data_IF_196407052563
#
_entry.id   IF_196407052563
#
_cell.length_a   1.000
_cell.length_b   1.000
_cell.length_c   1.000
_cell.angle_alpha   90.00
_cell.angle_beta   90.00
_cell.angle_gamma   90.00
#
_symmetry.space_group_name_H-M   'P 1'
#
loop_
_entity.id
_entity.type
_entity.pdbx_description
1 polymer ?
#
# COMPACT_ATOMS: atom_id res chain seq x y z
N UNK A 1 45.84 -19.68 -2.13
CA UNK A 1 47.41 -18.74 -2.14
C UNK A 1 46.99 -17.39 -0.50
N UNK A 2 47.41 -17.06 0.18
CA UNK A 2 46.19 -16.34 1.31
C UNK A 2 46.50 -14.66 1.31
N UNK A 3 45.42 -14.49 1.88
CA UNK A 3 45.58 -13.26 3.17
C UNK A 3 46.11 -12.52 2.86
N UNK A 4 45.99 -11.66 2.76
CA UNK A 4 46.25 -9.76 3.46
C UNK A 4 45.08 -8.86 3.21
N UNK A 5 44.47 -8.76 4.76
CA UNK A 5 44.15 -6.59 5.26
C UNK A 5 44.92 -6.29 4.91
N UNK A 6 44.83 -5.13 5.21
CA UNK A 6 45.22 -3.86 5.72
C UNK A 6 44.32 -3.06 5.84
N UNK A 7 44.29 -2.54 7.65
CA UNK A 7 44.43 -1.65 7.91
C UNK A 7 44.61 -0.31 8.04
N UNK A 8 43.93 0.49 8.28
CA UNK A 8 44.66 2.16 8.96
C UNK A 8 45.49 3.13 8.12
N UNK A 9 44.51 3.98 8.21
CA UNK A 9 45.14 5.13 8.61
C UNK A 9 44.04 6.53 8.95
N UNK A 10 44.48 7.19 9.89
CA UNK A 10 43.31 8.15 10.25
C UNK A 10 44.34 9.47 10.53
N UNK A 11 43.47 10.76 9.94
CA UNK A 11 44.24 12.48 10.62
C UNK A 11 44.38 12.86 8.84
N UNK A 12 43.55 13.37 8.60
CA UNK A 12 43.45 15.37 7.87
C UNK A 12 42.96 16.33 9.02
N UNK A 13 43.63 16.81 9.57
CA UNK A 13 43.56 17.86 9.92
C UNK A 13 43.30 19.44 8.65
N UNK A 14 42.58 19.99 9.02
CA UNK A 14 42.70 21.02 8.10
C UNK A 14 42.71 22.37 9.19
N UNK A 15 43.54 23.03 9.12
CA UNK A 15 43.49 24.35 9.77
C UNK A 15 43.21 25.82 8.86
N UNK A 16 41.97 26.28 9.27
CA UNK A 16 42.14 27.61 9.21
C UNK A 16 42.39 28.88 9.64
N UNK A 17 43.07 29.25 9.48
CA UNK A 17 43.26 30.90 10.38
C UNK A 17 42.71 32.02 11.02
N UNK A 18 42.51 32.85 11.63
CA UNK A 18 41.99 33.80 12.49
C UNK A 18 41.72 35.10 10.92
N UNK A 19 41.00 35.78 11.36
CA UNK A 19 40.52 37.71 10.95
C UNK A 19 39.32 37.57 11.24
N UNK A 20 39.18 38.36 12.50
CA UNK A 20 38.61 39.62 12.14
C UNK A 20 37.10 39.65 12.74
N UNK A 21 37.09 40.83 14.03
CA UNK A 21 36.16 41.02 14.87
C UNK A 21 35.37 42.28 14.99
N UNK A 22 33.98 42.60 14.59
CA UNK A 22 33.61 43.79 15.03
C UNK A 22 32.26 43.62 15.85
N UNK A 23 32.37 43.94 17.12
CA UNK A 23 31.41 45.00 17.54
C UNK A 23 29.80 44.55 17.87
N UNK A 24 29.40 43.73 18.40
CA UNK A 24 28.15 43.89 19.76
C UNK A 24 27.27 45.15 19.20
N UNK A 25 25.50 44.51 19.38
CA UNK A 25 24.91 45.63 19.87
C UNK A 25 23.76 43.94 20.56
N UNK A 26 23.88 44.60 21.91
CA UNK A 26 22.64 43.43 23.04
C UNK A 26 20.83 44.45 22.89
N UNK A 27 19.94 43.64 22.94
CA UNK A 27 18.81 43.98 23.64
C UNK A 27 18.27 42.82 24.00
N UNK A 28 17.52 42.98 25.28
CA UNK A 28 17.02 41.57 25.28
C UNK A 28 15.22 41.57 25.17
N UNK A 29 15.19 39.97 25.19
CA UNK A 29 13.51 39.45 25.00
C UNK A 29 13.10 39.48 26.24
N UNK A 30 11.99 39.40 26.56
CA UNK A 30 11.17 39.75 27.85
C UNK A 30 10.44 38.26 27.82
N UNK A 31 10.89 37.56 29.08
CA UNK A 31 9.81 36.34 28.93
C UNK A 31 9.02 36.36 30.20
N UNK A 32 7.50 36.27 29.36
CA UNK A 32 6.51 35.80 30.17
C UNK A 32 6.23 34.98 30.94
N UNK A 33 5.78 34.28 31.97
CA UNK A 33 5.93 33.43 32.83
C UNK A 33 4.27 33.78 32.74
N UNK A 34 3.29 32.39 32.45
CA UNK A 34 2.30 31.99 32.37
C UNK A 34 2.41 30.61 33.12
N UNK A 35 1.64 30.89 34.98
CA UNK A 35 1.64 29.80 35.89
C UNK A 35 0.31 28.55 35.73
N UNK A 36 0.66 27.04 35.98
CA UNK A 36 0.22 26.42 35.95
C UNK A 36 0.14 25.70 37.21
N UNK A 37 -1.00 25.87 38.08
CA UNK A 37 -1.36 25.30 39.14
C UNK A 37 -1.69 24.00 39.08
N UNK A 38 -1.53 22.77 40.12
CA UNK A 38 -2.36 22.00 39.93
C UNK A 38 -1.30 20.47 40.89
N UNK A 39 -1.95 20.34 41.63
CA UNK A 39 -1.30 19.68 42.82
C UNK A 39 -1.70 18.04 42.47
N UNK A 40 -0.52 17.84 43.43
CA UNK A 40 0.09 15.85 43.30
C UNK A 40 -0.69 15.67 44.70
N UNK A 41 -1.40 14.60 44.40
CA UNK A 41 -1.80 13.52 45.70
C UNK A 41 -1.08 12.81 45.81
N UNK A 42 -0.29 11.68 46.39
CA UNK A 42 0.77 10.58 46.40
C UNK A 42 -0.05 9.42 47.58
N UNK A 43 0.02 8.12 47.16
CA UNK A 43 -0.27 7.58 48.05
C UNK A 43 -0.25 6.20 47.36
N UNK A 44 0.97 5.52 47.24
CA UNK A 44 1.92 4.41 48.29
C UNK A 44 1.24 3.17 48.41
N UNK A 45 1.88 2.00 47.26
CA UNK A 45 2.52 0.79 48.02
C UNK A 45 1.52 0.23 49.23
N UNK A 46 1.82 -1.42 48.66
CA UNK A 46 3.05 -1.95 47.94
C UNK A 46 2.00 -4.04 48.98
N UNK A 47 3.28 -4.75 47.67
CA UNK A 47 3.53 -5.92 48.36
C UNK A 47 2.64 -7.29 48.08
N UNK A 48 3.16 -7.81 46.97
CA UNK A 48 4.47 -9.18 47.44
C UNK A 48 3.85 -10.43 47.83
N UNK A 49 4.73 -11.71 47.45
CA UNK A 49 4.77 -12.95 47.79
C UNK A 49 3.67 -13.61 46.73
N UNK A 50 3.95 -15.27 46.63
CA UNK A 50 5.04 -15.81 46.39
C UNK A 50 4.74 -17.33 45.83
N UNK A 51 5.18 -17.50 44.94
CA UNK A 51 5.05 -19.34 44.74
C UNK A 51 6.63 -19.66 45.40
N UNK A 52 6.34 -21.06 45.25
CA UNK A 52 5.81 -22.25 44.63
C UNK A 52 6.03 -23.32 46.07
N UNK A 53 6.00 -24.95 46.03
CA UNK A 53 6.83 -25.73 44.54
C UNK A 53 6.21 -27.03 44.21
N UNK A 54 6.52 -27.68 43.31
CA UNK A 54 6.46 -28.91 42.51
C UNK A 54 6.79 -30.42 43.13
N UNK A 55 5.94 -31.28 42.59
CA UNK A 55 7.06 -32.38 42.31
C UNK A 55 5.52 -33.47 42.25
N UNK A 56 5.12 -34.90 41.43
CA UNK A 56 6.44 -35.60 40.41
C UNK A 56 5.46 -36.43 39.89
N UNK A 57 6.30 -36.98 38.75
CA UNK A 57 5.36 -37.76 37.77
C UNK A 57 5.31 -39.08 38.58
N UNK A 58 4.50 -40.31 37.69
CA UNK A 58 4.30 -41.21 37.78
C UNK A 58 3.25 -42.08 36.02
N UNK A 59 4.00 -42.40 34.96
CA UNK A 59 3.04 -43.58 34.23
C UNK A 59 2.89 -45.19 34.68
N UNK A 60 2.55 -45.93 33.67
CA UNK A 60 0.95 -46.42 32.85
C UNK A 60 0.51 -47.55 33.44
N UNK A 61 -0.78 -47.62 33.38
CA UNK A 61 -1.04 -48.55 33.13
C UNK A 61 -1.90 -49.51 32.15
N UNK A 62 -1.45 -50.64 31.93
CA UNK A 62 -2.00 -51.40 30.73
C UNK A 62 -3.14 -52.18 30.77
N UNK A 63 -4.46 -51.93 29.95
CA UNK A 63 -5.42 -53.22 29.58
C UNK A 63 -6.02 -52.75 28.49
N UNK A 64 -6.33 -53.60 27.31
CA UNK A 64 -6.88 -53.75 26.32
C UNK A 64 -7.57 -54.94 26.02
N UNK A 65 -9.20 -55.12 25.42
CA UNK A 65 -10.00 -54.39 24.94
C UNK A 65 -10.88 -55.45 24.97
N UNK A 66 -12.55 -55.01 24.73
CA UNK A 66 -13.38 -55.31 24.19
C UNK A 66 -14.22 -54.48 23.84
N UNK A 67 -14.65 -55.19 22.40
CA UNK A 67 -15.67 -54.46 21.11
C UNK A 67 -17.00 -53.91 21.01
N UNK A 68 -16.76 -52.90 20.30
CA UNK A 68 -18.08 -52.09 19.85
C UNK A 68 -18.31 -51.20 19.13
N UNK A 69 -18.57 -51.66 17.42
CA UNK A 69 -19.03 -50.73 16.68
C UNK A 69 -18.44 -50.02 16.07
N UNK A 70 -17.86 -50.25 14.95
CA UNK A 70 -17.53 -48.26 14.49
C UNK A 70 -18.87 -48.11 13.92
N UNK A 71 -19.58 -46.97 14.12
CA UNK A 71 -20.62 -46.27 13.75
C UNK A 71 -19.45 -44.91 13.23
N UNK A 72 -18.88 -44.87 12.07
CA UNK A 72 -18.61 -43.64 11.01
C UNK A 72 -19.31 -42.37 11.19
N UNK A 73 -19.53 -41.59 12.23
CA UNK A 73 -19.71 -40.05 12.23
C UNK A 73 -18.54 -39.46 11.37
N UNK A 74 -19.05 -39.22 10.46
CA UNK A 74 -18.77 -37.99 9.55
C UNK A 74 -18.98 -36.80 10.16
N UNK A 75 -18.69 -36.44 11.18
CA UNK A 75 -18.58 -34.94 11.79
C UNK A 75 -17.88 -34.08 10.72
N UNK A 76 -18.61 -33.73 10.25
CA UNK A 76 -18.10 -32.56 9.26
C UNK A 76 -18.07 -31.34 10.37
N UNK A 77 -17.38 -30.72 11.02
CA UNK A 77 -17.19 -29.83 11.96
C UNK A 77 -16.88 -28.25 11.25
N UNK A 78 -17.75 -28.30 10.55
CA UNK A 78 -17.70 -26.87 10.18
C UNK A 78 -17.56 -26.03 11.38
N UNK A 79 -16.72 -25.25 11.61
CA UNK A 79 -16.29 -24.19 12.19
C UNK A 79 -17.37 -22.97 11.86
N UNK A 80 -18.41 -22.86 12.29
CA UNK A 80 -19.36 -21.61 11.54
C UNK A 80 -18.61 -20.30 12.42
N UNK A 81 -18.33 -19.70 11.54
CA UNK A 81 -17.29 -18.67 11.46
C UNK A 81 -18.89 -17.79 11.93
N UNK A 82 -18.63 -17.17 12.86
CA UNK A 82 -19.29 -15.82 13.11
C UNK A 82 -19.20 -14.39 13.08
N UNK A 83 -18.82 -14.37 11.80
CA UNK A 83 -18.48 -13.10 11.02
C UNK A 83 -20.53 -12.56 11.22
N UNK A 84 -20.96 -13.54 11.17
CA UNK A 84 -22.51 -13.24 10.86
C UNK A 84 -23.09 -13.62 11.83
N UNK A 85 -24.69 -12.32 12.77
CA UNK A 85 -24.83 -12.71 13.29
C UNK A 85 -26.57 -12.06 13.37
N UNK A 86 -27.60 -12.41 13.81
CA UNK A 86 -28.59 -12.01 13.32
C UNK A 86 -28.75 -11.31 11.39
N UNK A 87 -28.91 -10.30 11.89
CA UNK A 87 -29.22 -9.39 10.63
C UNK A 87 -27.69 -8.40 9.93
N UNK A 88 -27.08 -8.72 10.85
CA UNK A 88 -25.55 -8.43 10.63
C UNK A 88 -23.92 -9.32 9.73
N UNK A 89 -23.84 -8.62 9.08
CA UNK A 89 -22.18 -9.14 9.42
C UNK A 89 -21.23 -8.16 9.01
N UNK A 90 -19.85 -8.58 9.98
CA UNK A 90 -18.59 -7.93 10.43
C UNK A 90 -17.67 -8.00 9.11
N UNK A 91 -17.34 -6.91 8.83
CA UNK A 91 -15.69 -6.92 8.06
C UNK A 91 -15.00 -5.43 8.98
N UNK A 92 -13.49 -6.09 8.47
CA UNK A 92 -12.31 -5.15 8.77
C UNK A 92 -12.36 -3.93 7.65
N UNK A 93 -11.94 -3.09 8.52
CA UNK A 93 -11.15 -2.07 7.41
C UNK A 93 -9.94 -2.01 8.50
N UNK A 94 -8.71 -2.08 7.52
CA UNK A 94 -7.16 -1.52 8.09
C UNK A 94 -6.25 -0.88 7.48
N UNK A 95 -6.41 -0.09 7.41
CA UNK A 95 -5.40 1.19 7.22
C UNK A 95 -4.80 2.03 7.79
N UNK A 96 -3.88 2.89 7.56
CA UNK A 96 -2.83 3.45 8.45
C UNK A 96 -3.91 5.01 8.47
N UNK A 97 -4.44 5.32 9.47
CA UNK A 97 -5.06 6.37 10.15
C UNK A 97 -4.31 7.57 10.47
N UNK A 98 -3.03 6.69 11.08
CA UNK A 98 -1.82 8.28 11.18
C UNK A 98 -0.78 7.14 10.83
N UNK A 99 0.65 7.84 10.65
CA UNK A 99 1.99 7.89 10.43
C UNK A 99 2.22 8.22 9.55
N UNK A 100 3.21 7.88 8.68
CA UNK A 100 3.64 8.47 7.55
C UNK A 100 2.65 8.34 5.93
N UNK A 101 1.83 7.24 6.39
CA UNK A 101 1.05 6.76 4.97
C UNK A 101 -0.16 7.21 5.50
N UNK A 102 -1.18 8.23 6.34
CA UNK A 102 -1.74 8.59 6.55
C UNK A 102 -2.77 9.59 5.57
N UNK A 103 -1.69 10.12 4.80
CA UNK A 103 -2.68 11.24 3.61
C UNK A 103 -2.75 9.79 2.80
N UNK A 104 -2.47 8.98 2.17
CA UNK A 104 -3.23 8.47 1.35
C UNK A 104 -4.16 7.43 1.40
N UNK A 105 -3.87 6.69 3.46
CA UNK A 105 -4.57 5.56 3.34
C UNK A 105 -5.64 5.98 4.25
N UNK A 106 -6.03 7.15 4.82
CA UNK A 106 -7.50 7.66 5.31
C UNK A 106 -8.54 7.76 3.86
N UNK A 107 -8.62 7.93 2.37
CA UNK A 107 -9.30 8.31 1.70
C UNK A 107 -9.22 6.92 1.08
N UNK A 108 -9.14 5.91 1.33
CA UNK A 108 -9.33 4.25 0.95
C UNK A 108 -10.20 4.19 2.07
N UNK A 109 -10.12 4.18 3.07
CA UNK A 109 -11.36 4.21 4.11
C UNK A 109 -12.42 4.79 4.03
N UNK A 110 -12.29 6.13 3.60
CA UNK A 110 -13.34 6.64 3.14
C UNK A 110 -14.27 6.02 2.47
N UNK A 111 -13.52 5.86 0.80
CA UNK A 111 -14.23 5.20 -0.26
C UNK A 111 -14.61 3.66 0.26
N UNK A 112 -14.00 3.07 0.65
CA UNK A 112 -14.73 1.16 1.40
C UNK A 112 -15.73 1.73 2.15
N UNK A 113 -15.96 2.86 3.40
CA UNK A 113 -17.09 2.98 3.84
C UNK A 113 -18.14 3.40 3.17
N UNK A 114 -17.91 4.45 2.06
CA UNK A 114 -19.20 4.65 1.15
C UNK A 114 -19.55 3.32 0.39
N UNK A 115 -18.92 2.57 0.05
CA UNK A 115 -19.52 1.24 -0.94
C UNK A 115 -19.98 0.28 0.56
N UNK A 116 -19.60 0.81 1.50
CA UNK A 116 -20.04 -0.27 2.46
C UNK A 116 -21.89 0.33 2.95
N UNK A 117 -21.94 1.75 3.14
CA UNK A 117 -23.04 2.57 3.14
C UNK A 117 -24.13 2.58 1.82
N UNK A 118 -23.78 2.08 0.72
CA UNK A 118 -24.51 2.30 -0.43
C UNK A 118 -25.53 0.80 -0.65
N UNK A 119 -24.03 -0.16 0.09
CA UNK A 119 -24.65 -1.52 0.22
C UNK A 119 -25.53 -1.96 0.44
N UNK A 120 -25.40 -0.92 2.06
CA UNK A 120 -26.49 -1.28 3.58
C UNK A 120 -27.71 -0.17 2.80
N UNK A 121 -27.66 0.68 2.54
CA UNK A 121 -28.80 1.27 1.93
C UNK A 121 -29.82 -0.02 0.70
N UNK A 122 -29.12 -0.35 0.02
CA UNK A 122 -29.82 -1.28 -0.95
C UNK A 122 -30.22 -2.67 -0.15
N UNK A 123 -30.29 -2.89 1.32
CA UNK A 123 -30.47 -4.32 2.02
C UNK A 123 -29.14 -5.17 2.65
N UNK A 124 -28.20 -4.49 2.18
CA UNK A 124 -27.24 -5.16 2.67
C UNK A 124 -26.53 -6.78 1.56
N UNK A 125 -25.68 -7.38 2.57
CA UNK A 125 -25.55 -8.57 1.15
C UNK A 125 -26.15 -9.61 1.76
N UNK A 126 -27.53 -9.97 0.91
CA UNK A 126 -27.75 -11.67 0.94
C UNK A 126 -29.06 -11.22 2.42
N UNK A 127 -29.47 -9.96 2.61
CA UNK A 127 -29.91 -9.57 3.49
C UNK A 127 -29.95 -9.22 4.95
N UNK A 128 -28.31 -9.74 5.12
CA UNK A 128 -27.32 -8.92 6.31
C UNK A 128 -26.86 -7.32 5.75
N UNK A 129 -27.16 -6.53 6.82
CA UNK A 129 -26.40 -5.39 6.73
C UNK A 129 -24.95 -5.35 7.29
N UNK A 130 -23.85 -4.70 6.70
CA UNK A 130 -22.44 -4.63 7.05
C UNK A 130 -22.01 -3.94 7.83
N UNK A 131 -21.42 -4.35 8.71
CA UNK A 131 -20.79 -3.69 10.17
C UNK A 131 -19.06 -3.80 10.07
N UNK A 132 -19.12 -2.01 9.86
CA UNK A 132 -17.53 -2.05 9.26
C UNK A 132 -16.98 -2.54 11.39
N UNK A 133 -15.76 -2.86 11.16
CA UNK A 133 -14.84 -2.15 12.44
C UNK A 133 -13.45 -2.41 11.72
N UNK A 134 -13.09 -0.78 12.25
CA UNK A 134 -12.38 0.02 11.59
C UNK A 134 -11.04 -0.42 12.75
N UNK A 135 -9.50 -0.58 11.91
CA UNK A 135 -8.22 -0.21 12.83
C UNK A 135 -7.55 0.46 12.17
N UNK A 136 -6.32 1.02 12.98
CA UNK A 136 -5.52 1.60 12.46
C UNK A 136 -4.03 0.97 12.80
N UNK A 137 -3.56 0.84 11.50
CA UNK A 137 -2.30 0.41 11.19
C UNK A 137 -1.14 1.21 11.76
N UNK A 138 -1.40 2.56 12.02
CA UNK A 138 -0.53 3.58 11.87
C UNK A 138 1.10 3.72 11.42
N UNK A 139 0.90 2.88 10.01
CA UNK A 139 2.14 2.44 9.09
C UNK A 139 3.10 2.08 9.72
N UNK A 140 3.01 1.23 10.44
CA UNK A 140 3.28 0.27 11.49
C UNK A 140 3.15 -1.37 10.88
N UNK A 141 4.07 -1.69 10.45
CA UNK A 141 3.98 -3.32 10.20
C UNK A 141 3.68 -4.75 10.83
N UNK A 142 4.04 -4.28 12.36
CA UNK A 142 3.92 -5.11 13.51
C UNK A 142 2.84 -4.61 13.87
N UNK A 143 1.97 -3.11 13.44
CA UNK A 143 0.89 -3.29 14.53
C UNK A 143 -0.39 -3.65 12.83
N UNK A 144 0.05 -3.55 12.23
CA UNK A 144 -0.84 -4.35 11.19
C UNK A 144 -0.94 -5.67 11.47
N UNK A 145 0.11 -6.48 11.65
CA UNK A 145 0.10 -7.69 11.85
C UNK A 145 -1.10 -7.85 13.18
N UNK A 146 -0.73 -7.72 14.15
CA UNK A 146 -1.63 -7.61 15.12
C UNK A 146 -2.92 -7.19 15.21
N UNK A 147 -3.55 -6.01 14.35
CA UNK A 147 -4.80 -5.62 14.23
C UNK A 147 -5.69 -6.90 13.03
N UNK A 148 -4.86 -7.36 12.28
CA UNK A 148 -5.25 -8.06 11.64
C UNK A 148 -5.55 -9.46 12.25
N UNK A 149 -4.34 -9.88 12.81
CA UNK A 149 -5.02 -10.87 13.91
C UNK A 149 -6.14 -10.63 14.90
N UNK A 150 -6.23 -9.62 15.56
CA UNK A 150 -7.54 -8.87 16.15
C UNK A 150 -8.80 -9.32 15.34
N UNK A 151 -8.84 -8.96 14.11
CA UNK A 151 -9.77 -8.63 13.48
C UNK A 151 -10.42 -10.11 12.99
N UNK A 152 -9.49 -11.09 12.48
CA UNK A 152 -9.52 -12.35 12.96
C UNK A 152 -10.14 -13.00 13.40
N UNK A 153 -9.54 -13.21 14.88
CA UNK A 153 -9.62 -13.94 16.05
C UNK A 153 -10.93 -13.46 16.67
N UNK A 154 -10.57 -12.27 17.29
CA UNK A 154 -11.57 -11.73 18.36
C UNK A 154 -12.92 -10.93 17.34
N UNK A 155 -12.54 -10.36 16.44
CA UNK A 155 -13.69 -9.77 16.06
C UNK A 155 -14.38 -11.16 14.93
N UNK A 156 -13.89 -11.77 14.42
CA UNK A 156 -14.19 -12.41 13.24
C UNK A 156 -15.04 -12.17 12.17
N UNK A 157 -14.29 -11.51 11.46
CA UNK A 157 -15.01 -10.56 10.21
C UNK A 157 -14.84 -11.53 9.60
N UNK A 158 -15.83 -11.51 7.91
CA UNK A 158 -16.29 -12.05 6.97
C UNK A 158 -15.21 -11.94 6.03
N UNK A 159 -13.97 -10.92 5.98
CA UNK A 159 -13.72 -10.10 4.96
C UNK A 159 -12.96 -8.80 5.86
N UNK A 160 -11.68 -8.69 5.23
CA UNK A 160 -10.70 -7.43 5.31
C UNK A 160 -10.68 -6.66 4.36
N UNK A 161 -11.01 -5.30 4.25
CA UNK A 161 -10.66 -4.24 3.20
C UNK A 161 -9.31 -3.51 4.07
N UNK A 162 -8.12 -3.72 3.21
CA UNK A 162 -7.06 -2.76 4.06
C UNK A 162 -5.38 -3.18 3.52
N UNK A 163 -4.63 -2.95 3.97
CA UNK A 163 -3.77 -2.38 4.00
C UNK A 163 -2.96 -1.05 2.31
N UNK A 164 -1.09 -0.53 2.68
CA UNK A 164 -1.20 -0.08 1.47
C UNK A 164 0.10 -0.23 1.52
N UNK A 165 1.27 -0.50 2.05
CA UNK A 165 2.66 -0.60 1.63
C UNK A 165 2.45 -2.40 1.57
N UNK A 166 3.45 -2.78 0.43
CA UNK A 166 3.64 -4.04 0.44
C UNK A 166 4.26 -4.79 1.53
N UNK A 167 5.03 -4.12 2.44
CA UNK A 167 5.82 -4.70 3.91
C UNK A 167 4.31 -4.65 4.86
N UNK A 168 3.31 -3.75 5.15
CA UNK A 168 1.93 -4.05 5.69
C UNK A 168 1.60 -5.75 4.95
N UNK A 169 0.82 -5.50 3.93
CA UNK A 169 0.71 -7.16 2.96
C UNK A 169 1.24 -8.11 2.86
N UNK A 170 2.82 -7.88 3.01
CA UNK A 170 3.56 -9.51 3.37
C UNK A 170 3.61 -9.80 4.88
N UNK A 171 3.60 -8.70 5.89
CA UNK A 171 3.67 -8.87 7.38
C UNK A 171 2.52 -9.26 7.92
N UNK A 172 0.86 -9.05 7.02
CA UNK A 172 -0.26 -9.77 7.66
C UNK A 172 -0.64 -10.86 6.56
N UNK A 173 -0.08 -11.56 5.73
CA UNK A 173 0.05 -12.49 4.46
C UNK A 173 -0.60 -13.82 5.37
N UNK A 174 0.53 -14.20 6.45
CA UNK A 174 0.98 -15.78 7.21
C UNK A 174 -0.14 -15.23 7.94
N UNK A 175 -0.88 -14.50 8.42
CA UNK A 175 -2.40 -14.61 9.41
C UNK A 175 -3.57 -14.84 8.85
N UNK A 176 -3.90 -14.21 7.41
CA UNK A 176 -4.82 -14.36 6.76
C UNK A 176 -4.57 -15.92 6.13
N UNK A 177 -3.65 -16.37 5.71
CA UNK A 177 -3.37 -17.87 5.49
C UNK A 177 -3.39 -18.87 6.81
N UNK A 178 -3.12 -18.21 7.72
CA UNK A 178 -3.17 -19.36 9.30
C UNK A 178 -4.61 -19.45 9.71
N UNK A 179 -5.48 -18.48 9.52
CA UNK A 179 -6.57 -18.34 10.29
C UNK A 179 -7.84 -18.31 9.23
N UNK A 180 -7.63 -18.55 7.75
CA UNK A 180 -8.36 -18.75 6.62
C UNK A 180 -9.40 -17.74 6.60
N UNK A 181 -8.57 -16.18 6.85
CA UNK A 181 -9.10 -15.06 6.81
C UNK A 181 -8.98 -14.48 5.19
N UNK A 182 -9.63 -13.30 4.80
CA UNK A 182 -10.02 -13.36 3.29
C UNK A 182 -9.24 -11.35 3.38
N UNK A 183 -8.71 -11.09 2.65
CA UNK A 183 -8.07 -9.55 2.16
C UNK A 183 -8.11 -9.10 1.15
N UNK A 184 -9.07 -7.86 0.72
CA UNK A 184 -8.88 -7.10 -0.64
C UNK A 184 -8.26 -6.49 -0.23
N UNK A 185 -7.19 -6.11 -1.21
CA UNK A 185 -5.77 -5.05 -0.95
C UNK A 185 -5.82 -4.42 -2.47
N UNK A 186 -6.14 -3.58 -1.87
CA UNK A 186 -6.33 -2.03 -3.25
C UNK A 186 -5.63 -1.18 -3.37
N UNK A 187 -4.29 -1.65 -3.98
CA UNK A 187 -3.67 -0.49 -4.16
C UNK A 187 -1.97 -1.30 -5.45
N UNK A 188 -1.92 -0.49 -5.95
CA UNK A 188 -0.55 -1.24 -6.70
C UNK A 188 -0.04 -1.55 -6.04
N UNK A 189 1.27 -2.82 -6.49
CA UNK A 189 2.54 -3.48 -5.84
C UNK A 189 3.34 -4.32 -6.99
N UNK A 190 4.14 -4.70 -6.29
CA UNK A 190 5.43 -5.11 -6.70
C UNK A 190 5.25 -6.59 -7.81
N UNK A 191 4.15 -7.16 -7.87
CA UNK A 191 4.01 -8.56 -8.36
C UNK A 191 4.61 -9.48 -7.16
N UNK A 192 5.25 -10.16 -8.11
CA UNK A 192 6.11 -11.83 -7.56
C UNK A 192 5.34 -12.33 -6.06
N UNK A 193 3.97 -12.75 -5.91
CA UNK A 193 3.06 -13.46 -5.08
C UNK A 193 2.00 -13.13 -5.58
N UNK A 194 1.38 -14.61 -5.26
CA UNK A 194 -0.15 -14.93 -5.07
C UNK A 194 -0.41 -15.36 -4.17
N UNK A 195 -1.52 -14.99 -2.95
CA UNK A 195 -1.94 -16.32 -2.13
C UNK A 195 -3.88 -16.42 -2.62
N UNK A 196 -3.73 -17.67 -1.95
CA UNK A 196 -5.31 -18.01 -2.17
C UNK A 196 -6.28 -17.10 -1.31
N UNK A 197 -5.91 -16.25 0.22
CA UNK A 197 -6.13 -15.51 0.95
C UNK A 197 -6.67 -14.05 0.68
N UNK A 198 -6.13 -13.38 -0.37
CA UNK A 198 -6.00 -12.23 -1.01
C UNK A 198 -6.35 -12.29 -2.34
N UNK A 199 -7.01 -11.03 -2.30
CA UNK A 199 -7.62 -10.38 -4.05
C UNK A 199 -7.26 -9.41 -3.53
N UNK A 200 -6.76 -9.31 -5.09
CA UNK A 200 -5.22 -8.06 -5.10
C UNK A 200 -6.22 -6.84 -6.45
N UNK A 201 -7.00 -6.15 -5.71
CA UNK A 201 -7.73 -5.08 -6.19
C UNK A 201 -6.89 -4.24 -6.65
N UNK A 202 -5.99 -3.83 -6.24
CA UNK A 202 -4.49 -3.02 -7.31
C UNK A 202 -4.26 -3.56 -8.31
N UNK A 203 -3.42 -2.78 -8.94
CA UNK A 203 -2.23 -3.46 -10.24
C UNK A 203 -1.31 -3.96 -9.86
N UNK A 204 -0.80 -5.12 -11.04
CA UNK A 204 0.74 -5.32 -10.84
C UNK A 204 1.44 -4.34 -11.66
N UNK A 205 2.75 -4.97 -12.18
CA UNK A 205 3.67 -3.81 -12.63
C UNK A 205 3.17 -4.14 -13.98
N UNK A 206 2.95 -5.46 -14.57
CA UNK A 206 2.56 -5.09 -15.73
C UNK A 206 1.18 -4.61 -16.07
N UNK A 207 0.45 -3.76 -15.15
CA UNK A 207 -0.53 -3.43 -15.70
C UNK A 207 -0.58 -1.73 -14.92
N UNK A 208 1.30 -1.24 -15.26
CA UNK A 208 1.46 0.71 -14.26
C UNK A 208 2.73 0.41 -15.13
N UNK A 209 3.57 -0.16 -14.19
CA UNK A 209 5.01 0.19 -14.44
C UNK A 209 5.48 -0.22 -15.79
N UNK A 210 5.54 -1.28 -16.36
CA UNK A 210 5.95 -1.91 -17.49
C UNK A 210 5.25 -0.73 -18.42
N UNK A 211 3.83 -0.72 -18.89
CA UNK A 211 3.26 0.06 -20.35
C UNK A 211 4.16 1.59 -19.70
N UNK A 212 4.02 1.68 -18.78
CA UNK A 212 4.76 3.34 -18.51
C UNK A 212 6.06 3.44 -18.76
N UNK A 213 6.94 2.73 -18.21
CA UNK A 213 8.48 2.42 -19.33
C UNK A 213 8.72 2.37 -20.43
N UNK A 214 7.71 1.66 -21.05
CA UNK A 214 7.50 1.21 -22.84
C UNK A 214 7.09 2.86 -23.37
N UNK A 215 6.09 3.34 -22.62
CA UNK A 215 5.54 4.59 -23.32
C UNK A 215 6.71 5.88 -23.25
N UNK A 216 7.21 5.96 -22.15
CA UNK A 216 8.57 6.76 -21.81
C UNK A 216 9.88 6.37 -23.02
N UNK A 217 10.31 5.05 -23.15
CA UNK A 217 10.74 4.69 -24.14
C UNK A 217 10.55 5.13 -25.48
N UNK A 218 9.19 5.07 -25.79
CA UNK A 218 9.06 5.12 -27.03
C UNK A 218 8.31 6.81 -27.56
N UNK A 219 8.67 7.69 -26.54
CA UNK A 219 8.80 8.95 -26.35
C UNK A 219 9.80 9.65 -26.02
N UNK A 220 10.78 9.13 -26.57
CA UNK A 220 12.24 9.44 -26.55
C UNK A 220 13.37 9.49 -25.31
N UNK A 221 12.23 9.00 -24.02
CA UNK A 221 13.35 9.30 -22.67
C UNK A 221 14.25 7.98 -22.62
N UNK A 222 15.35 7.86 -22.93
CA UNK A 222 15.81 6.62 -22.75
C UNK A 222 17.38 7.00 -21.64
N UNK A 223 17.04 7.97 -20.88
CA UNK A 223 18.18 7.92 -19.80
C UNK A 223 17.25 8.20 -18.02
N UNK A 224 16.99 7.23 -17.66
CA UNK A 224 16.17 6.82 -15.92
C UNK A 224 16.98 7.42 -15.05
N UNK A 225 16.91 8.15 -13.98
CA UNK A 225 16.95 7.56 -12.94
C UNK A 225 15.93 7.50 -12.12
N UNK A 226 16.43 6.04 -11.18
CA UNK A 226 15.24 5.44 -10.34
C UNK A 226 15.38 5.99 -9.01
N UNK A 227 14.61 6.88 -8.03
CA UNK A 227 14.10 7.10 -7.05
C UNK A 227 12.86 6.60 -6.17
N UNK A 228 13.37 5.69 -5.45
CA UNK A 228 12.14 5.09 -4.34
C UNK A 228 12.63 5.13 -2.89
N UNK A 229 11.39 4.95 -2.46
CA UNK A 229 11.57 4.97 -1.10
C UNK A 229 12.00 3.01 -0.32
N UNK A 230 13.10 3.22 0.77
CA UNK A 230 12.98 1.98 1.10
C UNK A 230 13.03 1.45 1.41
N UNK A 231 12.11 0.54 0.74
CA UNK A 231 11.30 -0.97 1.40
C UNK A 231 11.18 -1.90 -0.26
N UNK A 232 10.32 -2.96 0.24
CA UNK A 232 10.56 -4.35 -0.55
C UNK A 232 9.53 -3.76 -2.07
N UNK A 233 8.65 -2.57 -2.06
CA UNK A 233 7.79 -2.43 -3.13
C UNK A 233 8.95 -1.61 -4.49
N UNK A 234 9.64 -0.46 -3.78
CA UNK A 234 10.44 0.02 -5.02
C UNK A 234 11.65 -0.56 -5.17
N UNK A 235 12.00 -1.44 -4.40
CA UNK A 235 13.38 -1.80 -4.50
C UNK A 235 13.41 -3.41 -5.50
N UNK A 236 11.75 -4.18 -5.66
CA UNK A 236 11.20 -5.24 -6.54
C UNK A 236 10.78 -4.22 -7.67
N UNK A 237 10.50 -3.62 -7.49
CA UNK A 237 9.22 -2.33 -8.75
C UNK A 237 11.25 -1.76 -9.59
N UNK A 238 11.84 -1.27 -9.35
CA UNK A 238 12.98 -0.69 -9.87
C UNK A 238 13.80 -1.91 -10.31
N UNK A 239 13.97 -3.35 -9.66
CA UNK A 239 14.67 -4.15 -10.44
C UNK A 239 14.20 -4.76 -11.54
N UNK A 240 13.10 -4.78 -11.56
CA UNK A 240 11.82 -4.85 -12.72
C UNK A 240 12.07 -3.88 -14.02
N UNK A 241 12.32 -2.80 -13.47
CA UNK A 241 12.52 -1.43 -14.31
C UNK A 241 14.18 -1.99 -15.19
N UNK A 242 14.52 -2.04 -14.20
CA UNK A 242 16.06 -2.09 -14.85
C UNK A 242 16.35 -3.53 -15.78
N UNK A 243 16.00 -4.61 -15.50
CA UNK A 243 15.47 -5.60 -16.62
C UNK A 243 14.56 -5.34 -17.56
N UNK A 244 13.68 -4.74 -17.75
CA UNK A 244 13.07 -3.93 -18.89
C UNK A 244 13.93 -3.06 -19.54
N UNK A 245 14.33 -2.13 -19.14
CA UNK A 245 15.31 -1.01 -19.63
C UNK A 245 16.38 -1.43 -20.34
N UNK A 246 17.22 -2.77 -19.47
CA UNK A 246 17.88 -3.53 -20.23
C UNK A 246 17.83 -4.44 -21.38
N UNK A 247 16.44 -4.77 -21.89
CA UNK A 247 16.31 -5.41 -22.71
C UNK A 247 15.33 -4.23 -23.96
N UNK A 248 15.17 -3.26 -23.44
CA UNK A 248 14.05 -2.41 -24.27
C UNK A 248 15.33 -1.27 -24.73
N UNK A 249 16.21 -1.31 -24.79
CA UNK A 249 16.93 -0.28 -25.21
C UNK A 249 17.35 1.10 -24.13
N UNK A 250 17.10 0.96 -23.12
CA UNK A 250 16.97 2.51 -21.67
C UNK A 250 18.40 2.51 -21.18
N UNK A 251 18.63 3.09 -20.59
CA UNK A 251 19.95 3.49 -20.12
C UNK A 251 19.55 4.04 -18.40
N UNK A 252 20.40 3.42 -17.05
CA UNK A 252 20.24 3.59 -16.24
C UNK A 252 20.96 4.79 -15.67
N UNK A 253 21.17 5.95 -14.99
CA UNK A 253 22.29 6.74 -15.13
C UNK A 253 22.20 6.85 -13.33
N UNK A 254 21.32 6.50 -13.32
CA UNK A 254 21.42 6.37 -11.12
C UNK A 254 19.99 5.79 -10.60
N UNK A 255 20.41 5.55 -9.63
CA UNK A 255 19.52 4.67 -8.59
C UNK A 255 19.69 4.84 -7.41
N UNK A 256 18.72 5.26 -6.50
CA UNK A 256 19.10 6.03 -4.80
C UNK A 256 17.66 5.60 -4.15
N UNK A 257 17.77 5.36 -3.01
CA UNK A 257 17.04 5.10 -2.13
C UNK A 257 16.75 5.94 -0.99
N UNK A 258 15.60 6.01 -0.27
CA UNK A 258 15.38 7.15 1.14
C UNK A 258 14.97 6.20 2.15
N UNK A 259 14.92 6.61 3.37
CA UNK A 259 13.98 5.25 4.26
C UNK A 259 12.37 6.27 4.18
N UNK A 260 11.03 5.74 4.48
CA UNK A 260 9.96 6.16 4.66
C UNK A 260 9.91 7.62 5.83
N UNK A 261 9.49 8.29 5.31
CA UNK A 261 9.69 9.57 6.26
C UNK A 261 10.61 10.58 5.85
N UNK A 262 11.33 10.05 5.22
CA UNK A 262 12.56 10.68 4.49
C UNK A 262 12.01 12.18 4.17
N UNK A 263 13.00 13.23 4.61
CA UNK A 263 12.64 15.13 4.48
C UNK A 263 13.40 15.43 3.55
N UNK A 264 15.03 14.75 3.51
CA UNK A 264 16.04 15.81 2.88
C UNK A 264 16.64 15.31 1.88
N UNK A 265 16.00 16.11 0.71
CA UNK A 265 16.08 16.01 -0.73
C UNK A 265 17.54 16.26 -1.64
N UNK A 266 17.85 17.33 -0.68
CA UNK A 266 19.17 18.29 -1.27
C UNK A 266 19.85 17.54 -2.27
N UNK A 267 21.48 16.85 -1.77
CA UNK A 267 21.99 16.45 -1.62
C UNK A 267 21.46 15.08 -3.02
N UNK A 268 20.61 14.85 -2.64
CA UNK A 268 19.63 13.82 -4.35
C UNK A 268 19.69 14.32 -4.95
N UNK A 269 18.79 15.49 -5.01
CA UNK A 269 18.54 16.37 -6.43
C UNK A 269 20.07 16.98 -7.22
N UNK A 270 20.64 17.00 -6.27
CA UNK A 270 22.15 17.43 -7.10
C UNK A 270 22.75 16.67 -7.94
N UNK A 271 22.61 15.05 -7.08
CA UNK A 271 23.08 13.99 -7.85
C UNK A 271 22.39 13.53 -9.11
N UNK A 272 21.18 13.77 -8.92
CA UNK A 272 20.10 14.12 -9.93
C UNK A 272 20.46 15.04 -11.31
N UNK A 273 20.66 16.04 -10.92
CA UNK A 273 21.12 16.95 -11.56
C UNK A 273 23.00 16.36 -12.69
N UNK A 274 23.24 15.97 -11.74
CA UNK A 274 24.56 15.94 -12.12
C UNK A 274 24.43 14.32 -13.25
N UNK A 275 23.82 13.60 -12.84
CA UNK A 275 23.22 12.20 -13.70
C UNK A 275 22.86 12.41 -15.55
N UNK A 276 21.91 13.69 -15.32
CA UNK A 276 21.68 14.12 -16.50
C UNK A 276 20.52 13.08 -17.65
N UNK A 277 19.40 12.50 -16.44
CA UNK A 277 18.28 12.02 -16.91
C UNK A 277 17.46 12.44 -17.98
N UNK A 278 17.10 11.92 -18.43
CA UNK A 278 15.77 12.18 -19.65
C UNK A 278 14.59 12.08 -18.44
N UNK A 279 14.27 11.40 -17.59
CA UNK A 279 13.29 10.97 -16.74
C UNK A 279 13.66 10.72 -15.63
N UNK A 280 13.10 11.08 -14.51
CA UNK A 280 13.09 10.65 -13.11
C UNK A 280 11.86 9.95 -13.11
N UNK A 281 12.16 8.50 -12.96
CA UNK A 281 11.01 7.17 -12.49
C UNK A 281 11.00 6.89 -10.66
N UNK A 282 9.69 7.87 -10.74
CA UNK A 282 9.80 8.44 -9.22
C UNK A 282 8.73 6.81 -8.14
N UNK A 283 9.24 6.03 -7.12
CA UNK A 283 8.69 4.96 -6.32
C UNK A 283 8.35 5.27 -5.02
N UNK A 284 9.09 6.83 -4.68
CA UNK A 284 8.78 7.13 -3.28
C UNK A 284 7.42 7.63 -3.06
N UNK A 285 7.18 6.87 -1.82
CA UNK A 285 5.58 6.85 -0.97
C UNK A 285 5.15 7.98 0.26
N UNK A 286 4.24 8.15 0.51
CA UNK A 286 3.78 8.97 1.22
C UNK A 286 4.24 10.26 1.71
N UNK A 287 4.32 10.57 2.85
CA UNK A 287 5.00 12.49 2.60
C UNK A 287 6.21 12.38 2.11
N UNK A 288 7.12 11.53 1.83
CA UNK A 288 8.51 11.46 1.01
C UNK A 288 8.27 12.22 0.02
N UNK A 289 7.55 11.63 -0.99
CA UNK A 289 6.50 12.80 -2.25
C UNK A 289 6.42 14.22 -2.07
N UNK A 290 5.84 14.94 -0.43
CA UNK A 290 5.82 15.93 -0.53
C UNK A 290 7.04 16.59 -0.14
N UNK A 291 7.87 16.31 0.27
CA UNK A 291 9.16 16.79 0.60
C UNK A 291 10.29 16.84 -0.84
N UNK A 292 10.26 15.49 -1.48
CA UNK A 292 11.19 15.56 -2.44
C UNK A 292 10.75 17.06 -4.04
N UNK A 293 9.61 17.03 -4.04
CA UNK A 293 8.59 17.38 -5.04
C UNK A 293 8.69 19.02 -4.51
N UNK A 294 8.57 19.85 -3.25
CA UNK A 294 9.00 21.29 -2.64
C UNK A 294 10.31 21.41 -3.07
N UNK A 295 11.38 20.56 -2.77
CA UNK A 295 13.07 20.71 -2.77
C UNK A 295 13.37 20.89 -4.36
N UNK A 296 12.43 19.70 -5.20
CA UNK A 296 12.99 20.33 -7.02
C UNK A 296 12.29 21.74 -7.37
N UNK A 297 11.24 22.28 -6.83
CA UNK A 297 10.48 23.49 -6.81
C UNK A 297 11.52 24.27 -6.03
N UNK A 298 12.20 24.56 -4.87
CA UNK A 298 12.71 25.73 -4.04
C UNK A 298 14.05 25.59 -5.22
N UNK A 299 14.86 24.86 -5.85
CA UNK A 299 15.63 24.82 -6.37
C UNK A 299 15.61 25.40 -7.91
N UNK A 300 14.55 25.47 -8.30
CA UNK A 300 13.72 26.69 -9.52
C UNK A 300 13.48 24.80 -10.72
N UNK A 301 13.84 23.87 -10.54
CA UNK A 301 13.36 23.16 -11.02
C UNK A 301 11.99 22.28 -11.54
N UNK A 302 11.31 22.36 -12.30
CA UNK A 302 10.48 21.99 -13.24
C UNK A 302 9.90 20.88 -13.79
N UNK A 303 9.19 19.99 -14.38
CA UNK A 303 8.76 19.19 -15.36
C UNK A 303 9.20 19.78 -16.89
N UNK A 304 9.78 20.54 -17.02
CA UNK A 304 10.78 20.74 -17.95
C UNK A 304 11.76 20.63 -17.69
N UNK A 305 12.64 20.98 -17.06
CA UNK A 305 14.04 21.23 -16.46
C UNK A 305 14.17 19.22 -16.33
N UNK A 306 13.40 18.56 -15.78
CA UNK A 306 13.59 17.30 -14.94
C UNK A 306 12.35 16.59 -14.99
N UNK A 307 11.47 16.13 -15.98
CA UNK A 307 10.30 15.93 -15.80
C UNK A 307 10.58 14.59 -15.07
N UNK A 308 8.85 13.99 -14.38
CA UNK A 308 9.19 12.75 -13.65
C UNK A 308 7.66 11.93 -13.78
N UNK A 309 8.05 10.64 -13.91
CA UNK A 309 6.98 9.38 -13.90
C UNK A 309 6.87 9.13 -12.65
N UNK A 310 5.80 9.20 -11.86
CA UNK A 310 5.22 9.03 -10.58
C UNK A 310 4.34 7.62 -10.73
N UNK A 311 4.65 6.82 -9.59
CA UNK A 311 3.85 5.18 -9.59
C UNK A 311 2.77 5.32 -8.84
N UNK A 312 3.06 6.52 -7.42
CA UNK A 312 2.94 6.92 -5.85
C UNK A 312 2.53 8.74 -5.79
N UNK A 313 1.73 9.46 -7.09
CA UNK A 313 1.16 10.47 -6.38
C UNK A 313 0.46 10.34 -7.36
N UNK A 314 -1.34 10.65 -6.47
CA UNK A 314 -2.53 10.57 -7.18
C UNK A 314 -2.91 11.89 -6.82
N UNK A 315 -4.31 12.49 -6.33
CA UNK A 315 -4.71 13.63 -6.58
C UNK A 315 -4.73 13.82 -5.14
N UNK A 316 -4.86 13.36 -4.09
CA UNK A 316 -5.08 13.90 -2.52
C UNK A 316 -3.71 14.28 -2.39
N UNK A 317 -2.63 13.24 -3.08
CA UNK A 317 -1.06 13.96 -3.08
C UNK A 317 -0.72 15.28 -3.73
N UNK A 318 -1.09 15.30 -5.18
CA UNK A 318 -0.83 16.79 -5.53
C UNK A 318 -1.54 17.70 -5.07
N UNK A 319 -2.60 17.86 -4.06
CA UNK A 319 -3.23 18.55 -3.23
C UNK A 319 -2.77 19.15 -2.11
N UNK A 320 -1.79 18.23 -1.61
CA UNK A 320 -0.98 18.30 -0.54
C UNK A 320 0.42 18.98 -0.59
N UNK A 321 1.02 18.84 -1.81
CA UNK A 321 1.95 19.20 -2.50
C UNK A 321 1.84 20.85 -2.88
N UNK A 322 0.83 21.08 -3.59
CA UNK A 322 0.48 21.90 -4.26
C UNK A 322 0.55 21.68 -5.90
N UNK A 323 -0.23 22.34 -6.31
CA UNK A 323 -0.66 21.86 -8.40
C UNK A 323 0.51 22.48 -9.16
N UNK A 324 1.08 23.91 -8.32
CA UNK A 324 2.16 24.54 -8.44
C UNK A 324 3.68 23.70 -8.73
N UNK A 325 3.74 22.98 -7.92
CA UNK A 325 5.13 22.07 -7.50
C UNK A 325 4.64 20.77 -8.87
N UNK A 326 4.03 20.53 -9.18
CA UNK A 326 4.10 18.71 -10.48
C UNK A 326 3.37 19.59 -11.34
N UNK A 327 2.90 20.56 -11.31
CA UNK A 327 2.08 20.54 -13.13
C UNK A 327 3.24 20.56 -14.15
N UNK A 328 2.61 19.68 -15.11
CA UNK A 328 3.32 19.04 -16.09
C UNK A 328 4.25 17.65 -16.28
N UNK A 329 4.36 17.34 -14.44
CA UNK A 329 4.96 15.54 -14.30
C UNK A 329 4.14 14.86 -14.41
N UNK A 330 4.41 13.48 -14.71
CA UNK A 330 3.51 12.44 -15.35
C UNK A 330 3.41 11.53 -13.91
N UNK A 331 1.90 10.92 -13.89
CA UNK A 331 1.98 9.55 -13.20
C UNK A 331 0.92 8.41 -14.19
N UNK A 332 1.05 7.44 -13.23
CA UNK A 332 0.50 6.08 -14.36
C UNK A 332 -0.37 5.54 -13.34
N UNK A 333 -1.45 5.31 -13.40
CA UNK A 333 -2.38 4.63 -12.77
C UNK A 333 -3.41 3.88 -13.68
N UNK A 334 -4.63 3.31 -12.99
CA UNK A 334 -5.65 2.82 -13.24
C UNK A 334 -6.75 3.28 -13.81
N UNK A 335 -6.70 4.54 -13.16
CA UNK A 335 -7.83 5.37 -12.60
C UNK A 335 -7.46 7.03 -12.47
N UNK A 336 -8.02 7.73 -12.35
CA UNK A 336 -7.77 9.14 -12.36
C UNK A 336 -9.08 9.80 -12.34
N UNK A 337 -9.54 10.21 -11.28
CA UNK A 337 -10.80 10.98 -11.22
C UNK A 337 -11.55 12.14 -12.12
N UNK A 338 -10.56 12.19 -13.16
CA UNK A 338 -11.52 12.71 -14.60
C UNK A 338 -11.14 11.90 -15.76
N UNK A 339 -11.36 10.67 -15.12
CA UNK A 339 -11.87 9.29 -16.32
C UNK A 339 -13.42 9.35 -16.43
N UNK A 340 -13.54 9.52 -17.75
CA UNK A 340 -15.20 9.64 -18.55
C UNK A 340 -15.94 8.89 -18.78
N UNK A 341 -16.62 8.15 -17.26
CA UNK A 341 -17.51 7.02 -17.69
C UNK A 341 -19.00 7.74 -16.62
N UNK A 342 -19.81 7.20 -17.03
CA UNK A 342 -20.96 7.41 -16.36
C UNK A 342 -21.16 6.92 -14.74
N UNK A 343 -20.14 6.05 -14.61
CA UNK A 343 -20.38 5.71 -13.45
C UNK A 343 -18.99 6.51 -12.24
N UNK A 344 -18.20 6.95 -13.41
CA UNK A 344 -17.41 7.92 -12.20
C UNK A 344 -18.03 8.81 -11.76
N UNK A 345 -18.73 10.03 -12.92
CA UNK A 345 -19.42 10.91 -12.39
C UNK A 345 -20.24 10.68 -10.97
N UNK A 346 -20.83 9.25 -11.33
CA UNK A 346 -21.62 9.35 -9.87
C UNK A 346 -20.25 9.29 -9.05
N UNK A 347 -19.67 7.77 -8.94
CA UNK A 347 -18.86 7.72 -7.81
C UNK A 347 -17.96 9.23 -7.39
N UNK A 348 -17.32 9.92 -7.94
CA UNK A 348 -16.90 11.17 -7.84
C UNK A 348 -18.44 12.23 -7.19
N UNK A 349 -19.57 12.24 -7.51
CA UNK A 349 -20.25 12.75 -6.61
C UNK A 349 -20.83 12.56 -5.66
N UNK A 350 -20.94 11.23 -5.32
CA UNK A 350 -21.71 10.62 -4.30
C UNK A 350 -20.23 11.01 -2.70
N UNK A 351 -19.00 10.48 -3.00
CA UNK A 351 -17.99 10.31 -2.45
C UNK A 351 -17.34 12.12 -2.02
N UNK A 352 -18.12 12.76 -2.97
CA UNK A 352 -17.90 14.45 -2.22
C UNK A 352 -19.15 14.57 -1.23
N UNK A 353 -20.18 14.17 -1.56
CA UNK A 353 -21.33 14.24 -1.05
C UNK A 353 -20.79 13.46 0.49
N UNK A 354 -20.70 11.99 0.51
CA UNK A 354 -20.39 11.00 1.66
C UNK A 354 -19.42 11.78 3.07
N UNK A 355 -18.19 12.60 2.37
CA UNK A 355 -16.67 13.25 2.99
C UNK A 355 -16.64 14.67 2.32
N UNK A 356 -17.15 15.51 2.74
CA UNK A 356 -16.30 16.92 2.00
C UNK A 356 -15.09 16.97 2.37
N UNK A 357 -14.31 16.58 3.44
CA UNK A 357 -13.01 17.00 3.71
C UNK A 357 -12.29 15.83 2.76
N UNK A 358 -12.84 14.97 1.80
CA UNK A 358 -12.25 14.12 0.76
C UNK A 358 -12.23 14.38 -0.68
N UNK A 359 -12.04 15.94 -0.96
CA UNK A 359 -12.49 16.78 -2.17
C UNK A 359 -12.33 16.36 -3.35
N UNK A 360 -11.39 15.11 -3.80
CA UNK A 360 -11.10 14.90 -4.83
C UNK A 360 -10.91 12.83 -4.59
N UNK A 361 -10.60 11.83 -5.35
CA UNK A 361 -10.28 10.90 -5.15
C UNK A 361 -9.03 10.32 -6.35
N UNK A 362 -8.61 9.24 -6.40
CA UNK A 362 -7.88 8.49 -6.80
C UNK A 362 -7.55 7.00 -6.97
N UNK A 363 -6.40 6.53 -7.81
CA UNK A 363 -7.10 4.96 -7.96
C UNK A 363 -7.02 4.14 -6.64
N UNK A 364 -6.05 4.21 -5.23
CA UNK A 364 -6.81 3.24 -4.62
C UNK A 364 -8.02 3.42 -3.93
N UNK A 365 -8.47 4.27 -3.62
CA UNK A 365 -9.87 4.64 -3.53
C UNK A 365 -10.84 4.30 -4.31
N UNK A 366 -10.66 3.92 -5.30
CA UNK A 366 -11.61 3.53 -6.47
C UNK A 366 -11.57 2.14 -6.22
N UNK A 367 -9.98 1.74 -6.43
CA UNK A 367 -9.68 -0.16 -5.93
C UNK A 367 -10.40 -0.55 -4.68
N UNK A 368 -10.23 0.13 -3.38
CA UNK A 368 -11.18 -0.12 -2.33
C UNK A 368 -12.39 0.03 -2.42
N UNK A 369 -13.16 1.10 -3.15
CA UNK A 369 -14.87 1.16 -3.44
C UNK A 369 -15.31 -0.50 -4.25
N UNK A 370 -14.46 -0.14 -5.21
CA UNK A 370 -15.11 -1.75 -5.91
C UNK A 370 -14.61 -2.88 -5.29
N UNK A 371 -13.66 -3.11 -4.43
CA UNK A 371 -13.34 -4.24 -4.02
C UNK A 371 -14.64 -4.82 -2.42
N UNK A 372 -15.05 -3.85 -2.55
CA UNK A 372 -16.31 -3.86 -1.46
C UNK A 372 -17.63 -4.40 -2.20
N UNK A 373 -17.82 -4.02 -3.35
CA UNK A 373 -18.63 -4.60 -4.23
C UNK A 373 -18.24 -5.88 -5.20
N UNK A 374 -16.79 -6.05 -4.93
CA UNK A 374 -16.55 -7.55 -5.87
C UNK A 374 -16.54 -8.82 -4.70
N UNK A 375 -16.49 -8.16 -3.24
CA UNK A 375 -16.80 -9.41 -2.18
C UNK A 375 -18.48 -9.83 -1.78
N UNK A 376 -19.17 -8.67 -2.12
CA UNK A 376 -20.49 -8.57 -1.77
C UNK A 376 -21.06 -9.58 -3.46
N UNK A 377 -20.45 -9.64 -4.75
CA UNK A 377 -20.84 -10.20 -5.43
C UNK A 377 -20.39 -11.44 -5.36
N UNK A 378 -19.07 -11.79 -4.74
CA UNK A 378 -18.35 -13.54 -4.68
C UNK A 378 -19.32 -13.83 -3.38
N UNK A 379 -19.77 -12.86 -2.47
CA UNK A 379 -20.37 -13.83 -1.24
C UNK A 379 -21.90 -14.12 -2.01
N UNK A 380 -22.85 -13.12 -3.03
CA UNK A 380 -24.02 -13.33 -3.38
C UNK A 380 -23.78 -14.26 -4.57
N UNK A 381 -22.86 -14.70 -4.95
CA UNK A 381 -22.31 -16.03 -5.93
C UNK A 381 -22.59 -17.13 -5.15
N UNK A 382 -21.62 -17.36 -4.41
CA UNK A 382 -21.46 -18.28 -3.13
C UNK A 382 -22.56 -18.63 -2.64
N UNK A 383 -23.43 -17.73 -2.71
CA UNK A 383 -24.61 -17.60 -1.56
C UNK A 383 -24.03 -18.52 0.09
N UNK A 384 -22.82 -17.91 0.29
CA UNK A 384 -22.08 -17.86 1.80
C UNK A 384 -21.01 -16.79 2.00
N UNK A 385 -20.79 -16.81 2.92
CA UNK A 385 -20.15 -15.75 3.74
C UNK A 385 -18.63 -16.61 4.00
N UNK A 386 -18.84 -17.65 3.50
CA UNK A 386 -17.42 -18.62 3.32
C UNK A 386 -15.89 -18.62 2.93
N UNK A 387 -15.25 -18.38 3.70
CA UNK A 387 -13.70 -17.89 2.55
C UNK A 387 -13.59 -18.98 1.67
N UNK A 388 -13.52 -20.27 1.67
CA UNK A 388 -13.50 -21.26 0.82
C UNK A 388 -14.65 -21.22 -0.05
N UNK A 389 -16.17 -21.40 0.13
CA UNK A 389 -17.17 -21.04 -0.77
C UNK A 389 -16.76 -19.56 -2.06
N UNK A 390 -16.75 -18.54 -1.07
CA UNK A 390 -16.08 -17.30 -1.69
C UNK A 390 -15.09 -17.45 -2.75
N UNK A 391 -14.23 -17.86 -2.67
CA UNK A 391 -12.82 -17.80 -3.15
C UNK A 391 -13.71 -18.60 -4.80
N UNK A 392 -14.07 -19.85 -4.59
CA UNK A 392 -14.50 -20.58 -5.41
C UNK A 392 -15.23 -20.12 -6.25
N UNK A 393 -15.88 -19.62 -5.87
CA UNK A 393 -17.13 -18.44 -6.50
C UNK A 393 -16.43 -17.31 -7.34
N UNK A 394 -15.54 -16.94 -7.36
CA UNK A 394 -15.11 -15.37 -7.28
C UNK A 394 -14.61 -15.38 -9.11
N UNK A 395 -13.99 -16.29 -9.46
CA UNK A 395 -13.73 -16.67 -10.89
C UNK A 395 -14.74 -15.48 -12.11
N UNK A 396 -14.08 -15.07 -12.94
CA UNK A 396 -14.77 -14.20 -13.64
C UNK A 396 -15.93 -13.27 -13.87
N UNK A 397 -15.94 -12.95 -11.80
CA UNK A 397 -17.12 -11.95 -11.39
C UNK A 397 -16.51 -10.65 -11.94
N UNK A 398 -17.13 -9.54 -12.51
CA UNK A 398 -17.80 -8.57 -13.29
C UNK A 398 -18.08 -7.35 -12.61
N UNK A 399 -17.44 -6.68 -12.43
CA UNK A 399 -17.95 -5.12 -11.93
C UNK A 399 -17.89 -3.55 -12.71
N UNK A 400 -19.23 -2.73 -13.22
CA UNK A 400 -18.55 -1.60 -13.44
C UNK A 400 -18.25 -0.44 -12.41
N UNK A 401 -16.85 -0.55 -12.59
CA UNK A 401 -16.05 0.39 -11.61
C UNK A 401 -15.79 1.44 -12.02
N UNK A 402 -15.99 2.86 -11.40
CA UNK A 402 -15.17 4.03 -12.17
C UNK A 402 -14.16 3.98 -13.56
N UNK A 403 -13.40 3.03 -13.02
CA UNK A 403 -12.27 2.59 -14.23
C UNK A 403 -12.85 2.57 -15.28
N UNK A 404 -13.69 1.69 -15.45
CA UNK A 404 -14.46 1.01 -16.41
C UNK A 404 -15.08 -0.07 -15.83
N UNK A 405 -15.30 -1.85 -16.75
CA UNK A 405 -15.20 -3.05 -16.30
C UNK A 405 -14.22 -3.35 -15.92
N UNK A 406 -14.35 -4.07 -14.58
CA UNK A 406 -13.23 -4.47 -14.03
C UNK A 406 -13.58 -6.34 -13.82
N UNK A 407 -12.98 -7.14 -13.84
CA UNK A 407 -12.75 -8.62 -13.48
C UNK A 407 -11.68 -9.43 -12.90
N UNK A 408 -12.25 -10.09 -12.13
CA UNK A 408 -12.09 -11.16 -11.23
C UNK A 408 -11.02 -12.21 -12.33
N UNK A 409 -9.40 -12.42 -12.22
CA UNK A 409 -8.76 -13.44 -12.96
C UNK A 409 -8.67 -14.53 -11.75
N UNK A 410 -9.53 -15.42 -11.71
CA UNK A 410 -9.54 -16.43 -10.59
C UNK A 410 -8.24 -17.24 -10.21
N UNK A 411 -7.25 -17.68 -11.18
CA UNK A 411 -6.10 -17.87 -11.16
C UNK A 411 -5.11 -17.63 -10.20
N UNK A 412 -5.18 -16.05 -10.33
CA UNK A 412 -4.56 -15.43 -8.92
C UNK A 412 -4.97 -14.81 -8.16
N UNK A 413 -6.12 -14.86 -8.51
CA UNK A 413 -7.08 -13.47 -7.43
C UNK A 413 -6.74 -11.78 -7.51
N UNK A 414 -6.18 -11.67 -8.88
CA UNK A 414 -6.16 -9.91 -9.37
C UNK A 414 -7.02 -10.24 -10.17
N UNK A 415 -7.21 -8.44 -10.25
CA UNK A 415 -8.24 -8.21 -11.45
C UNK A 415 -7.41 -7.38 -12.65
N UNK A 416 -8.19 -7.09 -13.93
CA UNK A 416 -7.97 -7.04 -15.15
C UNK A 416 -8.15 -5.28 -14.73
N UNK A 417 -7.34 -4.46 -15.36
CA UNK A 417 -7.19 -3.28 -15.23
C UNK A 417 -6.64 -2.38 -16.52
N UNK A 418 -7.55 -1.21 -17.11
CA UNK A 418 -6.37 -0.46 -17.86
C UNK A 418 -5.89 0.36 -17.65
N UNK A 419 -4.51 0.24 -18.01
CA UNK A 419 -3.75 1.24 -17.87
C UNK A 419 -3.85 2.77 -18.29
N UNK A 420 -3.48 3.85 -17.91
CA UNK A 420 -3.94 5.43 -18.07
C UNK A 420 -2.32 5.79 -17.05
N UNK A 421 -1.70 6.83 -18.43
CA UNK A 421 -0.76 7.65 -17.94
C UNK A 421 -1.34 9.19 -18.52
N UNK A 422 -1.17 9.58 -16.89
CA UNK A 422 -1.73 11.55 -17.03
C UNK A 422 -0.90 12.39 -16.85
N UNK A 423 -1.44 13.42 -16.98
CA UNK A 423 -0.02 14.49 -16.78
C UNK A 423 -0.98 15.45 -15.88
N UNK A 424 -0.01 15.99 -14.62
CA UNK A 424 -0.66 16.96 -13.83
C UNK A 424 -1.08 18.16 -14.40
N UNK A 425 -1.75 18.34 -14.40
CA UNK A 425 -2.46 20.48 -14.43
C UNK A 425 -2.09 21.03 -13.64
N UNK A 426 -2.44 22.37 -13.97
CA UNK A 426 -2.44 23.72 -13.16
C UNK A 426 -3.33 23.31 -12.16
N UNK A 427 -4.58 22.96 -12.41
CA UNK A 427 -5.57 22.65 -11.44
C UNK A 427 -5.67 21.67 -10.59
N UNK A 428 -4.74 20.62 -10.38
CA UNK A 428 -4.38 19.82 -9.76
C UNK A 428 -5.31 18.82 -10.16
N UNK A 429 -5.56 18.58 -10.94
CA UNK A 429 -5.75 17.30 -11.70
C UNK A 429 -5.23 16.53 -12.99
N UNK A 430 -5.68 15.44 -12.97
CA UNK A 430 -4.75 14.50 -14.03
C UNK A 430 -5.58 15.13 -15.49
N UNK A 431 -5.04 15.18 -16.89
CA UNK A 431 -5.12 15.01 -17.69
C UNK A 431 -4.90 13.71 -18.29
N UNK A 432 -5.78 12.63 -18.47
CA UNK A 432 -5.22 11.73 -19.09
C UNK A 432 -4.55 11.81 -20.57
N UNK A 433 -3.79 11.44 -20.77
CA UNK A 433 -2.70 11.82 -22.36
C UNK A 433 -2.34 10.05 -22.82
N UNK A 434 -2.61 9.12 -22.12
CA UNK A 434 -2.33 7.87 -23.05
C UNK A 434 -2.75 7.03 -22.40
N UNK A 435 -3.78 6.23 -22.99
CA UNK A 435 -4.46 5.05 -21.95
C UNK A 435 -4.17 3.45 -23.61
N UNK A 436 -4.23 2.40 -22.15
CA UNK A 436 -3.87 0.72 -23.33
C UNK A 436 -4.99 0.19 -24.18
N UNK A 437 -6.14 1.46 -23.93
CA UNK A 437 -7.14 0.85 -25.00
C UNK A 437 -8.29 0.38 -24.42
N UNK A 438 -7.61 -1.05 -23.74
CA UNK A 438 -8.28 -2.32 -23.22
C UNK A 438 -8.11 -2.66 -21.65
N UNK A 439 -8.90 -3.38 -21.15
CA UNK A 439 -8.26 -3.94 -19.76
C UNK A 439 -6.90 -4.51 -19.94
N UNK A 440 -5.78 -4.56 -19.35
CA UNK A 440 -4.35 -5.40 -18.73
C UNK A 440 -4.56 -6.97 -18.36
N UNK A 441 -4.49 -7.96 -19.00
CA UNK A 441 -4.87 -8.88 -17.95
C UNK A 441 -3.51 -9.09 -16.90
N UNK A 442 -4.00 -9.40 -15.48
CA UNK A 442 -2.89 -9.15 -14.49
C UNK A 442 -1.55 -10.19 -14.65
N UNK A 443 -0.69 -10.23 -14.76
CA UNK A 443 0.99 -11.17 -15.07
C UNK A 443 1.17 -10.74 -13.66
N UNK A 444 1.38 -10.74 -12.23
CA UNK A 444 2.17 -11.05 -11.26
C UNK A 444 3.61 -11.02 -11.39
N UNK A 445 3.58 -12.71 -12.12
CA UNK A 445 4.77 -13.27 -11.97
C UNK A 445 6.07 -12.52 -13.75
N UNK A 446 5.43 -12.19 -14.24
CA UNK A 446 5.55 -11.49 -15.80
C UNK A 446 6.11 -12.41 -16.64
N UNK A 447 5.39 -13.65 -16.52
CA UNK A 447 5.52 -14.61 -17.68
C UNK A 447 5.44 -14.75 -18.73
N UNK A 448 4.58 -13.17 -19.44
CA UNK A 448 4.53 -13.34 -20.88
C UNK A 448 5.73 -12.04 -21.54
N UNK A 449 6.51 -11.92 -20.39
CA UNK A 449 7.38 -11.17 -20.93
C UNK A 449 8.97 -11.24 -21.02
N UNK A 450 9.47 -11.59 -21.86
CA UNK A 450 10.86 -12.05 -22.37
C UNK A 450 12.26 -11.91 -21.23
N UNK A 451 11.74 -10.32 -21.09
CA UNK A 451 12.73 -10.09 -20.33
C UNK A 451 12.71 -10.23 -18.66
N UNK A 452 11.47 -10.45 -18.19
CA UNK A 452 10.90 -10.65 -17.32
C UNK A 452 11.50 -12.69 -16.82
N UNK A 453 11.55 -13.40 -17.75
CA UNK A 453 12.26 -14.26 -17.46
C UNK A 453 12.91 -14.30 -16.22
N UNK A 454 13.01 -15.08 -15.29
CA UNK A 454 14.11 -15.33 -13.95
C UNK A 454 14.20 -14.35 -12.81
N UNK A 455 13.00 -13.79 -12.77
CA UNK A 455 12.62 -12.58 -12.08
C UNK A 455 11.93 -12.86 -10.85
N UNK A 456 11.13 -13.80 -11.20
CA UNK A 456 10.68 -14.64 -10.04
C UNK A 456 11.31 -15.08 -8.92
N UNK A 457 12.65 -15.91 -9.57
CA UNK A 457 13.78 -16.92 -9.26
C UNK A 457 14.71 -16.09 -8.32
N UNK A 458 14.95 -14.59 -8.55
CA UNK A 458 15.78 -13.50 -8.16
C UNK A 458 15.42 -12.83 -6.88
N UNK A 459 13.84 -12.78 -7.02
CA UNK A 459 13.23 -11.49 -6.49
C UNK A 459 12.62 -12.24 -5.13
N UNK A 460 12.11 -13.81 -5.21
CA UNK A 460 11.26 -14.33 -4.28
C UNK A 460 11.97 -14.42 -3.11
N UNK A 461 13.51 -14.12 -3.53
CA UNK A 461 14.34 -14.70 -2.24
C UNK A 461 14.81 -13.44 -1.46
N UNK A 462 14.59 -12.40 -1.86
CA UNK A 462 15.24 -10.88 -1.66
C UNK A 462 13.63 -10.37 -1.33
N UNK A 463 13.09 -10.46 -1.47
CA UNK A 463 11.28 -9.57 -0.86
C UNK A 463 10.75 -9.86 0.33
#
# INVERSE_FOLDING_TARGET
MEIKEVSNLSSIQINLSEGGATKRRTRPLELMAIAATGAALSFGLAGCSSNPPATQAATPDTSKPSDASSTTTTTSTSTASTAVTGDTVKVGILHSLSGTMAISEVSVKDAEMMAINEINAKGGVMGKKIVPVVEDGASDWPTFKTKAEKLLTQDKVAAVFGCWTSVSRKTVLPVFEKYNGLLWYPVQYEGMETSPNIFYTGATTNQQISPAVDWLLKNGKKKFFLLGSDYVFPRTANAEIKAQLKANGGTLVGEEYTPLGHREYSTLVDKIKAAKPDVVFNTLNGDSNVEFFKQLKAVGLTAKDLPTMSVSIAEPEIRAIGPDKLAGHWAVWNYFETTNTPENKKFVTDLKAANPKTPVTDDPMEAGYFGVYLWKAAVEKAKSFDVDKVKAASDGITFKAPEGEIKIDGKTHHTWKTVRIGVVGADGQFKEIWNSGKPVKPDPYLDTYPWGKGLKDKLVHTA
#
